data_IF_864483879093
#
_entry.id   IF_864483879093
#
_cell.length_a   1.000
_cell.length_b   1.000
_cell.length_c   1.000
_cell.angle_alpha   90.00
_cell.angle_beta   90.00
_cell.angle_gamma   90.00
#
_symmetry.space_group_name_H-M   'P 1'
#
loop_
_entity.id
_entity.type
_entity.pdbx_description
1 polymer ?
#
# COMPACT_ATOMS: atom_id res chain seq x y z
N UNK A 1 4.69 -21.14 -3.64
CA UNK A 1 5.15 -20.52 -2.19
C UNK A 1 4.87 -18.95 -2.68
N UNK A 2 3.56 -18.23 -1.55
CA UNK A 2 3.42 -16.98 -2.31
C UNK A 2 4.32 -16.39 -1.57
N UNK A 3 4.61 -15.07 -2.34
CA UNK A 3 5.78 -14.10 -1.85
C UNK A 3 5.42 -13.24 -1.24
N UNK A 4 5.39 -12.99 0.27
CA UNK A 4 4.98 -11.65 1.11
C UNK A 4 5.79 -10.93 1.88
N UNK A 5 6.20 -9.60 1.60
CA UNK A 5 6.58 -9.48 1.91
C UNK A 5 6.28 -8.10 3.45
N UNK A 6 7.02 -7.63 4.33
CA UNK A 6 6.75 -7.46 5.45
C UNK A 6 6.78 -5.89 5.68
N UNK A 7 5.97 -5.31 6.41
CA UNK A 7 6.07 -3.43 6.36
C UNK A 7 5.69 -2.99 7.80
N UNK A 8 6.16 -1.45 7.86
CA UNK A 8 5.94 -1.12 9.25
C UNK A 8 5.42 0.44 8.98
N UNK A 9 4.68 0.88 9.50
CA UNK A 9 4.09 2.46 9.61
C UNK A 9 3.39 2.89 11.07
N UNK A 10 3.94 3.30 11.79
CA UNK A 10 3.61 4.37 12.79
C UNK A 10 3.26 3.14 14.11
N UNK A 11 4.11 1.84 13.92
CA UNK A 11 4.14 1.13 14.86
C UNK A 11 3.40 -0.04 14.38
N UNK A 12 2.38 -0.18 13.68
CA UNK A 12 1.59 -1.07 12.77
C UNK A 12 2.26 -1.80 12.18
N UNK A 13 2.01 -2.88 12.30
CA UNK A 13 3.09 -4.06 11.05
C UNK A 13 2.18 -4.38 10.59
N UNK A 14 2.80 -5.25 9.06
CA UNK A 14 1.73 -4.82 7.57
C UNK A 14 2.16 -5.98 7.03
N UNK A 15 1.62 -6.97 6.23
CA UNK A 15 2.04 -7.94 5.28
C UNK A 15 1.27 -7.22 4.13
N UNK A 16 1.93 -7.23 2.95
CA UNK A 16 2.16 -7.24 1.49
C UNK A 16 2.25 -8.45 0.15
N UNK A 17 0.96 -9.00 -0.13
CA UNK A 17 1.45 -10.07 -0.60
C UNK A 17 0.84 -9.58 -2.14
N UNK A 18 1.27 -10.26 -3.09
CA UNK A 18 1.64 -10.35 -4.40
C UNK A 18 0.27 -10.71 -5.15
N UNK A 19 -0.63 -10.61 -6.24
CA UNK A 19 -2.07 -10.94 -6.49
C UNK A 19 -1.49 -10.88 -8.09
N UNK A 20 -2.40 -11.22 -8.56
CA UNK A 20 -2.30 -11.62 -10.45
C UNK A 20 -2.99 -9.80 -11.07
N UNK A 21 -3.23 -8.94 -10.09
CA UNK A 21 -3.64 -7.49 -10.40
C UNK A 21 -2.51 -6.56 -9.94
N UNK A 22 -1.68 -6.70 -8.97
CA UNK A 22 -0.74 -6.01 -7.97
C UNK A 22 -0.67 -6.76 -7.05
N UNK A 23 -1.00 -6.08 -5.98
CA UNK A 23 -0.99 -6.53 -3.99
C UNK A 23 -2.38 -6.13 -3.09
N UNK A 24 -2.07 -6.74 -2.20
CA UNK A 24 -2.95 -6.66 -1.05
C UNK A 24 -2.33 -6.18 0.36
N UNK A 25 -2.26 -5.70 0.95
CA UNK A 25 -1.54 -5.19 2.61
C UNK A 25 -2.58 -5.54 3.18
N UNK A 26 -2.42 -6.21 4.04
CA UNK A 26 -3.24 -6.82 5.32
C UNK A 26 -2.38 -5.95 6.58
N UNK A 27 -3.01 -5.56 7.42
CA UNK A 27 -2.85 -5.28 9.08
C UNK A 27 -2.31 -6.46 9.59
N UNK A 28 -1.29 -6.68 10.45
CA UNK A 28 -0.55 -7.44 10.97
C UNK A 28 -2.07 -8.59 12.19
N UNK A 29 -2.25 -9.96 11.79
CA UNK A 29 -3.26 -10.42 12.51
C UNK A 29 -4.49 -9.81 12.20
N UNK A 30 -4.70 -9.73 10.96
CA UNK A 30 -6.24 -9.27 10.15
C UNK A 30 -6.23 -10.35 9.49
N UNK A 31 -7.06 -11.00 8.73
CA UNK A 31 -7.65 -11.58 7.22
C UNK A 31 -7.92 -10.71 6.20
N UNK A 32 -8.60 -9.50 6.64
CA UNK A 32 -9.22 -8.86 5.88
C UNK A 32 -8.46 -8.06 5.51
N UNK A 33 -8.21 -7.56 3.92
CA UNK A 33 -7.64 -7.02 3.02
C UNK A 33 -7.59 -5.21 3.47
N UNK A 34 -6.43 -4.73 4.13
CA UNK A 34 -6.57 -3.30 4.33
C UNK A 34 -6.49 -1.85 3.26
N UNK A 35 -5.44 -2.31 2.17
CA UNK A 35 -5.49 -2.00 0.87
C UNK A 35 -4.97 -2.89 -0.53
N UNK A 36 -5.31 -2.26 -1.24
CA UNK A 36 -5.37 -2.51 -2.69
C UNK A 36 -4.30 -1.49 -3.47
N UNK A 37 -3.49 -2.51 -4.32
CA UNK A 37 -2.53 -1.84 -5.17
C UNK A 37 -2.73 -2.21 -6.49
N UNK A 38 -3.66 -1.81 -7.54
CA UNK A 38 -3.64 -2.55 -8.21
C UNK A 38 -2.94 -1.50 -9.67
N UNK A 39 -2.07 -2.94 -10.25
CA UNK A 39 -1.17 -2.02 -11.36
C UNK A 39 -2.27 -1.35 -12.71
N UNK A 40 -1.58 0.13 -12.68
CA UNK A 40 -2.16 1.08 -13.61
C UNK A 40 -0.95 1.40 -14.64
N UNK A 41 -1.68 0.57 -15.94
CA UNK A 41 -1.02 1.01 -17.25
C UNK A 41 0.15 0.04 -17.26
N UNK A 42 1.12 0.74 -17.80
CA UNK A 42 2.80 -0.04 -18.12
C UNK A 42 3.93 0.68 -17.06
N UNK A 43 3.56 1.32 -16.27
CA UNK A 43 4.39 2.01 -15.00
C UNK A 43 4.63 1.00 -14.15
N UNK A 44 5.57 1.57 -13.00
CA UNK A 44 5.16 1.05 -11.62
C UNK A 44 4.56 1.53 -10.67
N UNK A 45 3.49 2.40 -10.75
CA UNK A 45 2.10 2.72 -10.29
C UNK A 45 1.68 2.14 -10.35
N UNK A 46 0.77 2.09 -9.12
CA UNK A 46 -0.56 1.49 -9.04
C UNK A 46 -1.92 2.23 -8.12
N UNK A 47 -2.70 2.09 -8.64
CA UNK A 47 -4.22 2.71 -8.06
C UNK A 47 -4.44 2.15 -6.50
N UNK A 48 -4.08 3.26 -5.47
CA UNK A 48 -4.00 2.99 -4.24
C UNK A 48 -5.44 2.76 -3.50
N UNK A 49 -5.78 1.49 -2.96
CA UNK A 49 -7.85 1.69 -2.70
C UNK A 49 -7.82 1.11 -1.04
N UNK A 50 -8.43 1.84 -0.21
CA UNK A 50 -9.11 1.47 1.02
C UNK A 50 -9.91 1.24 0.84
N UNK A 51 -10.88 1.15 2.37
CA UNK A 51 -12.39 1.52 1.89
C UNK A 51 -13.00 2.35 2.53
N UNK A 52 -12.28 3.90 2.67
CA UNK A 52 -12.37 5.10 2.54
C UNK A 52 -11.82 6.23 1.94
N UNK A 53 -10.40 6.16 1.47
CA UNK A 53 -9.53 6.59 0.10
C UNK A 53 -8.90 5.83 -1.12
N UNK A 54 -8.82 6.84 -1.85
CA UNK A 54 -7.98 5.96 -3.13
C UNK A 54 -7.45 7.03 -3.74
N UNK A 55 -6.11 6.67 -4.33
CA UNK A 55 -5.03 7.46 -5.04
C UNK A 55 -4.10 6.47 -5.94
N UNK A 56 -2.68 7.16 -5.49
CA UNK A 56 -1.46 6.45 -5.86
C UNK A 56 -0.64 6.07 -5.30
N UNK A 57 0.15 5.15 -5.52
CA UNK A 57 1.02 4.32 -4.86
C UNK A 57 2.26 3.85 -5.43
N UNK A 58 3.42 3.90 -5.22
CA UNK A 58 4.25 2.78 -5.92
C UNK A 58 5.30 2.62 -4.64
N UNK A 59 6.97 1.94 -5.10
CA UNK A 59 7.50 1.64 -4.61
C UNK A 59 8.55 2.66 -4.92
N UNK A 60 9.25 2.97 -3.91
CA UNK A 60 10.46 3.57 -3.91
C UNK A 60 11.90 2.61 -3.80
N UNK A 61 13.26 3.26 -4.37
CA UNK A 61 14.50 3.37 -4.20
C UNK A 61 14.50 2.17 -3.16
N UNK A 62 14.31 2.52 -1.87
CA UNK A 62 14.36 1.45 -0.64
C UNK A 62 13.22 0.29 -0.71
N UNK A 63 12.79 0.21 -1.86
CA UNK A 63 11.21 -0.88 -1.69
C UNK A 63 10.24 -0.58 -0.23
N UNK A 64 10.67 0.71 0.12
CA UNK A 64 8.82 1.38 1.00
C UNK A 64 7.97 1.33 0.01
N UNK A 65 7.06 1.14 0.59
CA UNK A 65 5.52 1.72 -0.57
C UNK A 65 5.15 2.77 -0.03
N UNK A 66 5.19 3.71 -0.57
CA UNK A 66 4.49 5.34 -0.43
C UNK A 66 3.03 4.73 -1.41
N UNK A 67 2.15 5.76 -0.47
CA UNK A 67 0.78 5.94 -0.80
C UNK A 67 0.50 7.47 -0.66
N UNK A 68 -0.28 7.89 -1.76
CA UNK A 68 -0.77 9.35 -1.46
C UNK A 68 -2.25 9.27 -2.34
N UNK A 69 -2.77 9.99 -0.98
CA UNK A 69 -4.43 10.12 -1.73
C UNK A 69 -4.57 11.72 -0.83
N UNK A 70 -5.65 12.09 -1.50
CA UNK A 70 -6.34 13.52 -0.95
C UNK A 70 -7.56 13.19 0.21
N UNK A 71 -6.98 13.88 0.89
CA UNK A 71 -7.98 13.80 2.27
C UNK A 71 -9.09 14.24 2.32
N UNK A 72 -10.41 13.78 2.08
CA UNK A 72 -11.45 14.28 1.58
C UNK A 72 -12.16 15.53 2.85
N UNK A 73 -11.97 15.89 3.93
CA UNK A 73 -12.20 16.50 4.54
C UNK A 73 -11.41 17.97 4.51
N UNK A 74 -10.13 17.95 4.27
CA UNK A 74 -9.57 19.22 3.97
C UNK A 74 -8.84 19.28 2.66
N UNK A 75 -8.87 18.50 1.53
CA UNK A 75 -8.86 18.37 0.62
C UNK A 75 -6.93 18.33 0.18
N UNK A 76 -6.48 18.01 0.90
CA UNK A 76 -4.96 18.12 1.39
C UNK A 76 -4.38 16.93 0.75
N UNK A 77 -3.46 16.91 -0.19
CA UNK A 77 -2.51 15.67 -0.40
C UNK A 77 -1.57 15.07 0.65
N UNK A 78 -2.16 14.06 1.31
CA UNK A 78 -1.72 12.83 2.35
C UNK A 78 -0.62 12.04 1.65
N UNK A 79 0.87 11.55 2.70
CA UNK A 79 1.36 10.69 1.79
C UNK A 79 1.84 9.85 3.18
N UNK A 80 1.99 8.42 3.19
CA UNK A 80 1.36 7.37 3.93
C UNK A 80 2.83 6.52 3.57
N UNK A 81 3.86 6.45 4.66
CA UNK A 81 4.82 5.52 3.63
C UNK A 81 4.74 4.22 4.97
N UNK A 82 4.69 2.84 3.93
CA UNK A 82 4.98 1.70 4.84
C UNK A 82 6.32 1.13 4.44
N UNK A 83 7.19 1.58 5.90
CA UNK A 83 8.30 1.22 5.40
C UNK A 83 8.77 -0.48 5.49
N UNK A 84 9.45 -0.87 4.35
CA UNK A 84 9.94 -2.05 4.28
C UNK A 84 11.07 -2.86 5.30
N UNK A 85 10.33 -3.67 5.90
CA UNK A 85 10.92 -4.63 7.17
C UNK A 85 12.29 -5.45 6.53
N UNK A 86 13.70 -5.32 6.71
CA UNK A 86 14.85 -5.45 6.49
C UNK A 86 15.13 -7.34 6.27
#
# INVERSE_FOLDING_TARGET
MSISEKYSNGGVAYVLKKTAMGYELFKKGQTETFARLIKSGSGNNFLYSTGSVSGNAYFDAEGNLIAEYVDPNSGQVISVIYRKDQ
#
